data_IF_741552535931
#
_entry.id   IF_741552535931
#
_cell.length_a   1.000
_cell.length_b   1.000
_cell.length_c   1.000
_cell.angle_alpha   90.00
_cell.angle_beta   90.00
_cell.angle_gamma   90.00
#
_symmetry.space_group_name_H-M   'P 1'
#
loop_
_entity.id
_entity.type
_entity.pdbx_description
1 polymer ?
#
# COMPACT_ATOMS: atom_id res chain seq x y z
N UNK A 1 13.27 -8.30 13.96
CA UNK A 1 13.61 -10.12 13.98
C UNK A 1 12.63 -10.78 12.90
N UNK A 2 13.38 -11.73 12.16
CA UNK A 2 12.63 -12.20 10.84
C UNK A 2 12.63 -13.43 10.92
N UNK A 3 11.03 -13.98 10.88
CA UNK A 3 11.34 -15.23 10.64
C UNK A 3 12.12 -16.22 10.18
N UNK A 4 12.64 -17.23 11.27
CA UNK A 4 13.91 -18.27 11.55
C UNK A 4 14.06 -19.16 11.10
N UNK A 5 12.63 -19.77 10.79
CA UNK A 5 12.21 -20.91 10.42
C UNK A 5 11.31 -21.20 9.11
N UNK A 6 11.08 -22.53 8.57
CA UNK A 6 10.57 -22.60 7.68
C UNK A 6 8.80 -22.53 7.59
N UNK A 7 8.69 -23.14 8.90
CA UNK A 7 6.93 -22.85 9.39
C UNK A 7 6.49 -21.91 9.25
N UNK A 8 7.72 -20.75 9.96
CA UNK A 8 6.78 -18.90 10.10
C UNK A 8 6.86 -18.32 8.66
N UNK A 9 7.69 -18.94 7.70
CA UNK A 9 7.82 -18.61 6.58
C UNK A 9 5.82 -18.93 6.02
N UNK A 10 6.18 -19.82 5.74
CA UNK A 10 4.65 -20.44 5.34
C UNK A 10 3.53 -19.98 5.81
N UNK A 11 3.53 -19.64 7.15
CA UNK A 11 2.17 -19.32 7.89
C UNK A 11 2.07 -17.21 7.21
N UNK A 12 3.21 -17.39 7.58
CA UNK A 12 3.44 -15.27 7.11
C UNK A 12 2.99 -15.62 5.70
N UNK A 13 3.62 -16.07 4.66
CA UNK A 13 3.51 -16.40 2.85
C UNK A 13 1.63 -16.43 2.40
N UNK A 14 0.98 -17.88 3.59
CA UNK A 14 -0.60 -17.92 3.30
C UNK A 14 -1.33 -16.37 3.86
N UNK A 15 -0.90 -15.89 5.12
CA UNK A 15 -1.92 -14.83 5.19
C UNK A 15 -1.54 -13.84 4.43
N UNK A 16 0.10 -13.48 3.98
CA UNK A 16 -0.13 -12.13 3.22
C UNK A 16 -0.52 -12.54 2.04
N UNK A 17 -0.74 -13.45 1.47
CA UNK A 17 -1.26 -13.85 0.30
C UNK A 17 -2.94 -13.99 0.30
N UNK A 18 -3.04 -14.21 1.37
CA UNK A 18 -4.95 -14.27 1.13
C UNK A 18 -5.49 -12.97 1.61
N UNK A 19 -4.54 -11.69 2.64
CA UNK A 19 -4.83 -10.55 2.28
C UNK A 19 -4.42 -9.63 1.18
N UNK A 20 -3.68 -10.08 0.95
CA UNK A 20 -3.30 -9.09 -0.49
C UNK A 20 -4.18 -9.76 -2.04
N UNK A 21 -4.26 -11.17 -1.86
CA UNK A 21 -5.45 -11.41 -3.23
C UNK A 21 -6.67 -11.04 -2.84
N UNK A 22 -7.19 -10.85 -1.42
CA UNK A 22 -8.36 -10.29 -1.25
C UNK A 22 -8.44 -8.82 -1.65
N UNK A 23 -7.68 -7.60 -0.96
CA UNK A 23 -7.28 -6.37 -1.49
C UNK A 23 -7.44 -6.44 -2.90
N UNK A 24 -6.54 -7.10 -4.19
CA UNK A 24 -6.84 -6.78 -5.06
C UNK A 24 -8.10 -7.03 -5.71
N UNK A 25 -8.61 -8.49 -5.56
CA UNK A 25 -10.26 -8.55 -5.79
C UNK A 25 -10.94 -7.80 -5.75
N UNK A 26 -11.17 -7.22 -4.54
CA UNK A 26 -12.19 -5.95 -3.97
C UNK A 26 -11.92 -4.48 -4.91
N UNK A 27 -10.64 -4.65 -5.37
CA UNK A 27 -10.18 -2.86 -5.64
C UNK A 27 -11.14 -2.64 -7.38
N UNK A 28 -11.70 -3.73 -7.56
CA UNK A 28 -12.35 -4.10 -8.79
C UNK A 28 -13.82 -3.67 -8.57
N UNK A 29 -14.05 -4.60 -7.76
CA UNK A 29 -15.61 -4.32 -7.26
C UNK A 29 -15.99 -2.37 -6.59
N UNK A 30 -14.97 -2.27 -5.91
CA UNK A 30 -15.19 -0.80 -5.17
C UNK A 30 -15.04 0.57 -6.33
N UNK A 31 -14.04 0.21 -7.08
CA UNK A 31 -14.60 1.08 -8.40
C UNK A 31 -15.53 0.98 -9.29
N UNK A 32 -16.07 0.19 -9.44
CA UNK A 32 -17.10 0.13 -10.29
C UNK A 32 -18.42 0.50 -9.07
N UNK A 33 -18.43 0.65 -8.28
CA UNK A 33 -19.06 0.73 -7.71
C UNK A 33 -19.20 2.57 -7.42
N UNK A 34 -18.46 3.24 -7.33
CA UNK A 34 -17.91 4.22 -6.87
C UNK A 34 -17.75 5.25 -8.65
N UNK A 35 -17.98 4.76 -9.58
CA UNK A 35 -18.17 5.47 -10.60
C UNK A 35 -19.47 5.14 -11.01
N UNK A 36 -20.32 6.50 -11.42
CA UNK A 36 -21.85 6.24 -12.26
C UNK A 36 -21.40 6.18 -13.55
N UNK A 37 -20.46 6.35 -14.28
CA UNK A 37 -20.49 5.95 -15.80
C UNK A 37 -19.07 5.11 -15.88
N UNK A 38 -19.47 3.80 -16.57
CA UNK A 38 -18.58 2.75 -16.95
C UNK A 38 -17.40 3.39 -17.66
N UNK A 39 -17.36 4.47 -18.44
CA UNK A 39 -16.65 5.18 -20.32
C UNK A 39 -15.44 5.50 -19.00
N UNK A 40 -16.00 6.29 -17.70
CA UNK A 40 -14.63 6.99 -17.28
C UNK A 40 -13.72 5.41 -16.10
N UNK A 41 -14.20 4.59 -16.04
CA UNK A 41 -13.59 3.58 -15.00
C UNK A 41 -12.38 3.24 -15.45
N UNK A 42 -12.22 2.85 -16.43
CA UNK A 42 -11.04 3.05 -17.52
C UNK A 42 -9.63 3.70 -16.96
N UNK A 43 -9.63 5.29 -17.23
CA UNK A 43 -9.45 5.78 -16.93
C UNK A 43 -8.41 6.60 -15.45
N UNK A 44 -10.00 6.27 -14.46
CA UNK A 44 -9.75 6.48 -12.94
C UNK A 44 -8.53 5.07 -12.50
N UNK A 45 -9.24 3.94 -12.63
CA UNK A 45 -8.25 3.33 -12.60
C UNK A 45 -6.74 3.07 -13.01
N UNK A 46 -6.70 3.40 -14.16
CA UNK A 46 -5.36 4.05 -15.08
C UNK A 46 -4.57 4.77 -14.25
N UNK A 47 -4.70 5.94 -13.19
CA UNK A 47 -4.22 7.08 -12.81
C UNK A 47 -4.04 5.97 -11.57
N UNK A 48 -5.06 5.91 -10.84
CA UNK A 48 -5.04 5.30 -9.60
C UNK A 48 -3.50 4.14 -9.83
N UNK A 49 -3.23 3.29 -10.96
CA UNK A 49 -2.41 2.32 -10.51
C UNK A 49 -0.87 3.07 -10.96
N UNK A 50 -1.25 4.40 -12.22
CA UNK A 50 0.05 4.75 -12.14
C UNK A 50 0.36 5.21 -11.09
N UNK A 51 -0.04 5.92 -10.04
CA UNK A 51 0.45 6.47 -8.64
C UNK A 51 0.66 5.22 -7.81
N UNK A 52 0.55 4.30 -7.96
CA UNK A 52 0.46 2.65 -7.17
C UNK A 52 2.08 2.68 -7.57
N UNK A 53 1.98 2.39 -8.86
CA UNK A 53 3.40 2.07 -9.54
C UNK A 53 4.62 3.39 -9.37
N UNK A 54 4.37 4.24 -9.23
CA UNK A 54 5.42 5.26 -8.88
C UNK A 54 5.60 4.89 -7.34
N UNK A 55 4.45 4.84 -6.40
CA UNK A 55 5.24 4.10 -5.18
C UNK A 55 5.77 3.26 -5.45
N UNK A 56 5.39 2.17 -5.93
CA UNK A 56 6.58 1.18 -6.04
C UNK A 56 7.88 0.85 -6.24
N UNK A 57 8.03 2.32 -7.26
CA UNK A 57 9.06 2.54 -7.74
C UNK A 57 10.25 3.70 -7.00
N UNK A 58 9.86 4.10 -6.40
CA UNK A 58 10.45 4.77 -4.66
C UNK A 58 10.43 3.83 -4.23
N UNK A 59 9.50 3.01 -3.79
CA UNK A 59 9.61 2.12 -2.44
C UNK A 59 11.10 1.31 -2.23
N UNK A 60 11.30 0.45 -3.70
CA UNK A 60 12.39 -0.85 -3.90
C UNK A 60 13.46 0.28 -3.48
N UNK A 61 14.28 1.69 -4.25
CA UNK A 61 15.48 2.10 -3.95
C UNK A 61 15.49 2.75 -2.33
N UNK A 62 14.37 3.40 -1.71
CA UNK A 62 13.70 3.83 -0.43
C UNK A 62 14.25 3.07 0.77
N UNK A 63 14.04 1.66 0.45
CA UNK A 63 13.93 0.38 1.56
C UNK A 63 14.99 -0.56 1.16
N UNK A 64 15.75 0.00 0.21
CA UNK A 64 17.42 -0.41 -0.22
C UNK A 64 18.11 0.28 0.64
N UNK A 65 18.03 1.72 0.33
CA UNK A 65 18.79 2.69 0.89
C UNK A 65 19.03 2.79 2.38
N UNK A 66 17.32 2.56 3.25
CA UNK A 66 17.19 2.29 4.74
C UNK A 66 17.92 1.01 4.92
N UNK A 67 17.84 0.16 4.53
CA UNK A 67 18.02 -1.62 4.90
C UNK A 67 19.60 -1.25 5.72
N UNK A 68 20.56 -0.38 4.89
CA UNK A 68 22.06 -0.56 4.56
C UNK A 68 23.04 -2.00 5.92
N UNK A 69 23.74 -1.54 6.27
CA UNK A 69 24.40 -3.21 6.92
C UNK A 69 23.78 -3.30 8.03
N UNK A 70 22.63 -2.94 8.73
CA UNK A 70 22.16 -2.85 10.03
C UNK A 70 20.45 -3.59 9.72
N UNK A 71 19.80 -3.90 8.82
CA UNK A 71 18.82 -3.90 9.08
C UNK A 71 17.79 -3.89 9.75
N UNK A 72 17.48 -2.50 9.38
CA UNK A 72 16.45 -1.52 10.16
C UNK A 72 15.23 -1.22 9.49
N UNK A 73 14.77 -2.00 9.32
CA UNK A 73 12.95 -2.44 8.94
C UNK A 73 11.92 -1.66 9.72
N UNK A 74 12.14 -1.08 11.18
CA UNK A 74 11.20 -0.32 12.02
C UNK A 74 10.85 1.34 10.75
N UNK A 75 12.33 1.57 10.37
CA UNK A 75 12.23 2.98 9.54
C UNK A 75 11.29 2.83 8.48
N UNK A 76 10.96 2.36 7.63
CA UNK A 76 10.52 2.28 6.40
C UNK A 76 9.19 2.34 7.28
N UNK A 77 8.67 1.28 8.22
CA UNK A 77 7.35 1.15 8.39
C UNK A 77 6.86 2.62 8.65
N UNK A 78 7.43 3.68 9.77
CA UNK A 78 7.09 4.20 10.57
C UNK A 78 6.64 5.33 9.43
N UNK A 79 7.74 5.54 8.43
CA UNK A 79 7.59 6.79 7.26
C UNK A 79 5.82 6.53 6.14
N UNK A 80 5.57 4.89 6.01
CA UNK A 80 4.19 4.79 5.67
C UNK A 80 3.49 5.09 6.96
N UNK A 81 3.59 4.93 8.08
CA UNK A 81 2.54 5.18 9.00
C UNK A 81 2.77 6.76 9.13
N UNK A 82 3.30 7.52 9.38
CA UNK A 82 3.52 8.97 9.12
C UNK A 82 2.53 9.54 7.68
N UNK A 83 3.07 9.31 6.51
CA UNK A 83 1.65 9.31 5.36
C UNK A 83 0.60 9.64 5.91
N UNK A 84 -0.13 8.20 6.37
CA UNK A 84 -1.37 8.20 6.94
C UNK A 84 -1.84 9.16 7.86
N UNK A 85 -1.20 9.09 8.44
CA UNK A 85 -1.44 10.72 9.74
C UNK A 85 -1.59 11.82 9.16
N UNK A 86 -0.70 12.50 8.45
CA UNK A 86 -0.53 13.61 8.09
C UNK A 86 -1.78 13.78 6.83
N UNK A 87 -1.97 12.93 5.96
CA UNK A 87 -3.41 13.07 5.41
C UNK A 87 -4.75 12.73 5.57
N UNK A 88 -5.01 11.80 7.09
CA UNK A 88 -6.00 11.87 7.98
C UNK A 88 -5.96 13.54 8.68
N UNK A 89 -4.50 14.48 8.44
CA UNK A 89 -5.31 15.63 9.83
C UNK A 89 -5.33 16.41 8.55
N UNK A 90 -4.93 16.94 7.02
CA UNK A 90 -5.28 17.29 6.33
C UNK A 90 -7.16 17.33 5.85
N UNK A 91 -7.42 16.15 6.00
CA UNK A 91 -8.90 15.89 5.66
C UNK A 91 -9.65 16.76 6.99
N UNK A 92 -9.04 16.15 8.15
CA UNK A 92 -9.78 16.83 9.41
C UNK A 92 -9.87 18.74 9.28
N UNK A 93 -8.85 19.21 8.40
CA UNK A 93 -8.72 20.64 7.83
C UNK A 93 -10.02 21.07 7.04
N UNK A 94 -10.20 19.99 6.21
CA UNK A 94 -11.24 20.06 4.72
C UNK A 94 -12.77 20.21 5.42
N UNK A 95 -13.04 19.55 6.27
CA UNK A 95 -14.44 19.20 7.00
C UNK A 95 -14.57 19.98 7.60
N UNK A 96 -14.65 21.57 8.11
CA UNK A 96 -14.48 22.49 8.74
C UNK A 96 -14.82 23.90 7.83
N UNK A 97 -14.91 23.41 6.50
CA UNK A 97 -15.29 24.72 5.81
C UNK A 97 -16.64 24.06 5.12
#
# INVERSE_FOLDING_TARGET
>A
MGIKTLPEFIAFGVLFGFFVGTYITMSGPLMAMLTDDFSELGPRMGVAFAFMALGGLVGGPINGALLGDGLMWWRASVVSGASFLILWFLKLQGSDN
#
